data_IF_475839682784
#
_entry.id   IF_475839682784
#
_cell.length_a   1.000
_cell.length_b   1.000
_cell.length_c   1.000
_cell.angle_alpha   90.00
_cell.angle_beta   90.00
_cell.angle_gamma   90.00
#
_symmetry.space_group_name_H-M   'P 1'
#
loop_
_entity.id
_entity.type
_entity.pdbx_description
1 polymer ?
#
# COMPACT_ATOMS: atom_id res chain seq x y z
N UNK A 1 -11.38 7.47 -5.68
CA UNK A 1 -12.95 6.33 -5.50
C UNK A 1 -13.62 5.68 -6.83
N UNK A 2 -14.00 4.61 -7.37
CA UNK A 2 -14.57 3.97 -7.97
C UNK A 2 -16.00 4.05 -8.30
N UNK A 3 -16.68 4.28 -9.06
CA UNK A 3 -17.67 4.06 -9.71
C UNK A 3 -18.82 3.35 -8.45
N UNK A 4 -18.85 2.56 -8.37
CA UNK A 4 -19.47 1.21 -7.58
C UNK A 4 -19.04 1.39 -6.31
N UNK A 5 -17.77 2.27 -5.76
CA UNK A 5 -17.23 2.50 -4.49
C UNK A 5 -18.74 3.69 -4.42
N UNK A 6 -18.57 4.70 -5.07
CA UNK A 6 -19.59 5.99 -5.37
C UNK A 6 -20.81 5.34 -4.88
N UNK A 7 -21.32 4.57 -5.35
CA UNK A 7 -22.92 3.70 -5.78
C UNK A 7 -23.07 3.24 -3.97
N UNK A 8 -22.08 2.71 -3.83
CA UNK A 8 -22.28 2.01 -2.02
C UNK A 8 -22.48 0.33 -2.86
N UNK A 9 -21.78 -0.13 -4.39
CA UNK A 9 -22.04 -1.31 -4.42
C UNK A 9 -20.78 -2.02 -3.86
N UNK A 10 -20.95 -3.96 -4.19
CA UNK A 10 -19.91 -4.49 -3.60
C UNK A 10 -18.41 -4.55 -4.22
N UNK A 11 -17.77 -3.88 -3.39
CA UNK A 11 -16.07 -3.89 -4.08
C UNK A 11 -15.55 -4.96 -3.97
N UNK A 12 -15.08 -4.65 -6.05
CA UNK A 12 -14.28 -6.06 -6.13
C UNK A 12 -12.72 -5.68 -6.56
N UNK A 13 -11.94 -6.80 -7.05
CA UNK A 13 -10.66 -6.02 -7.70
C UNK A 13 -10.45 -5.26 -8.51
N UNK A 14 -12.10 -5.47 -9.27
CA UNK A 14 -11.80 -3.73 -10.68
C UNK A 14 -11.86 -3.25 -10.32
N UNK A 15 -12.06 -2.54 -8.25
CA UNK A 15 -12.12 -1.21 -7.85
C UNK A 15 -10.43 -0.77 -8.16
N UNK A 16 -9.66 -1.96 -7.99
CA UNK A 16 -8.11 -1.48 -7.98
C UNK A 16 -7.81 -1.07 -9.19
N UNK A 17 -7.98 -1.93 -10.63
CA UNK A 17 -7.83 -1.31 -11.32
C UNK A 17 -8.04 0.05 -11.58
N UNK A 18 -9.29 0.24 -11.55
CA UNK A 18 -9.96 1.91 -11.57
C UNK A 18 -9.26 3.05 -10.77
N UNK A 19 -8.70 2.87 -9.73
CA UNK A 19 -7.36 3.43 -8.91
C UNK A 19 -6.31 3.63 -9.73
N UNK A 20 -5.71 2.88 -10.06
CA UNK A 20 -4.82 2.22 -10.74
C UNK A 20 -4.95 3.03 -11.88
N UNK A 21 -6.14 3.08 -12.40
CA UNK A 21 -6.03 4.20 -13.82
C UNK A 21 -6.15 5.56 -13.83
N UNK A 22 -6.54 5.72 -12.44
CA UNK A 22 -6.42 7.35 -12.01
C UNK A 22 -5.31 7.93 -11.97
N UNK A 23 -4.27 6.69 -10.94
CA UNK A 23 -2.96 7.09 -10.68
C UNK A 23 -2.45 6.90 -11.97
N UNK A 24 -2.24 5.99 -12.95
CA UNK A 24 -1.97 6.41 -14.26
C UNK A 24 -2.13 7.43 -15.52
N UNK A 25 -3.36 7.91 -15.19
CA UNK A 25 -3.66 9.47 -15.41
C UNK A 25 -2.99 10.57 -15.65
N UNK A 26 -3.05 10.63 -13.93
CA UNK A 26 -2.17 11.80 -12.90
C UNK A 26 -0.84 11.46 -13.37
N UNK A 27 -0.18 10.57 -13.44
CA UNK A 27 0.72 10.84 -13.54
C UNK A 27 1.41 11.07 -15.27
N UNK A 28 0.88 10.64 -15.30
CA UNK A 28 1.37 10.84 -17.20
C UNK A 28 0.31 12.39 -18.23
N UNK A 29 -0.48 13.22 -17.51
CA UNK A 29 -1.19 13.98 -17.31
C UNK A 29 -0.66 15.32 -16.37
N UNK A 30 -0.48 14.94 -15.49
CA UNK A 30 -0.55 15.73 -14.47
C UNK A 30 -1.62 16.28 -13.63
N UNK A 31 -2.73 16.22 -14.25
CA UNK A 31 -4.31 16.36 -14.04
C UNK A 31 -5.08 15.37 -13.47
N UNK A 32 -6.31 15.50 -12.61
CA UNK A 32 -7.08 14.39 -11.98
C UNK A 32 -8.27 14.02 -13.39
N UNK A 33 -8.80 13.08 -13.39
CA UNK A 33 -9.13 12.47 -14.38
C UNK A 33 -11.07 13.26 -14.25
N UNK A 34 -10.99 13.10 -13.05
CA UNK A 34 -12.99 13.60 -12.52
C UNK A 34 -12.51 14.55 -11.68
N UNK A 35 -12.02 15.88 -12.19
CA UNK A 35 -11.98 17.38 -11.19
C UNK A 35 -13.53 18.00 -10.85
N UNK A 36 -13.84 18.24 -10.03
CA UNK A 36 -14.88 19.46 -9.76
C UNK A 36 -14.55 20.21 -8.29
N UNK A 37 -15.34 21.45 -8.25
CA UNK A 37 -15.11 22.32 -7.47
C UNK A 37 -15.74 21.81 -5.99
N UNK A 38 -16.47 20.56 -5.50
CA UNK A 38 -17.04 19.70 -4.40
C UNK A 38 -16.76 18.49 -4.27
N UNK A 39 -16.93 18.36 -3.25
CA UNK A 39 -17.12 16.44 -3.17
C UNK A 39 -17.94 15.68 -3.78
N UNK A 40 -19.18 16.51 -3.80
CA UNK A 40 -20.25 15.91 -4.40
C UNK A 40 -20.50 15.83 -6.34
N UNK A 41 -19.62 17.17 -6.22
CA UNK A 41 -19.16 17.36 -7.85
C UNK A 41 -17.91 15.87 -7.61
N UNK A 42 -17.20 15.81 -7.81
CA UNK A 42 -16.29 14.84 -7.62
C UNK A 42 -17.35 13.60 -7.95
N UNK A 43 -17.87 12.96 -7.16
CA UNK A 43 -18.70 11.96 -6.87
C UNK A 43 -19.16 11.87 -8.15
N UNK A 44 -20.08 13.18 -8.84
CA UNK A 44 -21.16 13.00 -9.90
C UNK A 44 -20.14 12.81 -11.24
N UNK A 45 -18.71 13.42 -11.11
CA UNK A 45 -18.26 13.38 -12.05
C UNK A 45 -17.69 11.53 -12.08
N UNK A 46 -16.89 11.20 -11.39
CA UNK A 46 -16.40 10.02 -11.31
C UNK A 46 -17.81 8.90 -11.87
N UNK A 47 -18.81 9.40 -11.34
CA UNK A 47 -20.39 8.27 -12.03
C UNK A 47 -20.70 8.16 -13.29
N UNK A 48 -20.57 9.93 -14.16
CA UNK A 48 -21.11 10.50 -15.11
C UNK A 48 -20.24 11.16 -16.16
N UNK A 49 -19.09 11.30 -16.11
CA UNK A 49 -17.76 12.65 -16.88
C UNK A 49 -17.43 11.51 -17.49
N UNK A 50 -17.24 11.36 -19.07
CA UNK A 50 -16.53 10.67 -19.58
C UNK A 50 -14.46 11.32 -19.26
N UNK A 51 -13.84 10.22 -19.79
CA UNK A 51 -12.43 11.07 -19.46
C UNK A 51 -12.05 11.47 -20.06
N UNK A 52 -11.19 12.67 -20.22
CA UNK A 52 -10.60 13.12 -21.51
C UNK A 52 -9.20 12.57 -21.64
N UNK A 53 -9.42 12.02 -23.21
CA UNK A 53 -8.22 11.62 -23.28
C UNK A 53 -6.86 11.71 -22.75
N UNK A 54 -5.64 10.97 -22.20
CA UNK A 54 -4.67 11.72 -21.85
C UNK A 54 -3.76 12.35 -22.98
N UNK A 55 -3.66 12.01 -24.18
CA UNK A 55 -3.10 12.40 -25.45
C UNK A 55 -3.06 13.67 -25.72
N UNK A 56 -4.86 14.62 -25.11
CA UNK A 56 -5.28 16.04 -25.37
C UNK A 56 -4.51 17.01 -24.98
N UNK A 57 -4.00 16.10 -23.40
CA UNK A 57 -2.75 16.85 -22.48
C UNK A 57 -1.73 16.66 -22.80
N UNK A 58 -1.47 15.46 -23.01
CA UNK A 58 0.22 15.33 -23.29
C UNK A 58 0.50 14.13 -24.57
N UNK A 59 0.71 14.62 -25.49
CA UNK A 59 0.63 14.01 -26.59
C UNK A 59 2.07 13.08 -26.64
N UNK A 60 3.03 13.04 -25.88
CA UNK A 60 4.09 12.01 -26.14
C UNK A 60 3.69 10.93 -25.28
N UNK A 61 2.28 10.49 -24.68
CA UNK A 61 1.74 9.54 -24.12
C UNK A 61 1.52 8.50 -25.29
N UNK A 62 2.06 7.35 -25.41
CA UNK A 62 2.02 6.03 -26.44
C UNK A 62 0.65 5.74 -26.96
N UNK A 63 0.37 5.37 -28.59
CA UNK A 63 -1.42 5.31 -28.15
C UNK A 63 -1.87 4.26 -27.30
N UNK A 64 -0.80 3.05 -27.04
CA UNK A 64 -1.35 1.80 -26.28
C UNK A 64 -1.74 1.72 -24.80
N UNK A 65 -0.75 2.49 -24.16
CA UNK A 65 -0.84 3.30 -23.10
C UNK A 65 -2.20 4.10 -22.74
N UNK A 66 -2.64 5.05 -23.40
CA UNK A 66 -3.57 5.87 -23.45
C UNK A 66 -4.86 5.17 -23.60
N UNK A 67 -4.87 3.64 -24.40
CA UNK A 67 -6.12 3.02 -24.68
C UNK A 67 -6.27 2.01 -23.30
N UNK A 68 -4.98 1.97 -22.70
CA UNK A 68 -4.93 1.25 -21.54
C UNK A 68 -5.84 2.18 -20.80
N UNK A 69 -5.09 2.75 -19.88
CA UNK A 69 -5.78 4.05 -19.15
C UNK A 69 -7.12 4.16 -19.26
N UNK A 70 -7.57 4.61 -20.51
CA UNK A 70 -9.04 4.97 -20.61
C UNK A 70 -10.27 3.29 -20.36
N UNK A 71 -9.16 2.34 -20.66
CA UNK A 71 -10.09 0.92 -20.52
C UNK A 71 -10.33 0.87 -19.05
N UNK A 72 -9.16 0.74 -18.43
CA UNK A 72 -8.90 1.23 -17.05
C UNK A 72 -10.06 2.23 -16.15
N UNK A 73 -9.86 3.07 -16.41
CA UNK A 73 -11.22 4.30 -16.27
C UNK A 73 -12.46 3.69 -16.35
N UNK A 74 -13.45 3.17 -17.29
CA UNK A 74 -14.37 2.27 -17.25
C UNK A 74 -15.48 2.58 -16.24
N UNK A 75 -16.71 2.99 -16.28
CA UNK A 75 -17.34 3.13 -15.59
C UNK A 75 -18.23 1.89 -15.16
N UNK A 76 -18.16 0.92 -16.07
CA UNK A 76 -18.84 -0.60 -15.70
C UNK A 76 -17.42 -1.48 -15.84
N UNK A 77 -17.18 -1.88 -13.89
CA UNK A 77 -16.59 -3.01 -13.78
C UNK A 77 -16.17 -4.10 -14.47
N UNK A 78 -16.87 -4.42 -15.69
CA UNK A 78 -16.65 -5.18 -16.20
C UNK A 78 -16.25 -5.34 -17.24
N UNK A 79 -15.74 -3.82 -18.10
CA UNK A 79 -15.34 -3.83 -19.02
C UNK A 79 -14.02 -3.20 -18.93
N UNK A 80 -13.76 -3.44 -17.26
CA UNK A 80 -12.12 -3.10 -17.36
C UNK A 80 -11.35 -4.36 -17.43
N UNK A 81 -9.99 -4.12 -17.48
CA UNK A 81 -9.26 -5.19 -17.79
C UNK A 81 -8.60 -6.02 -16.01
N UNK A 82 -8.47 -7.40 -16.40
CA UNK A 82 -7.87 -8.22 -15.20
C UNK A 82 -6.17 -7.48 -14.85
N UNK A 83 -5.73 -7.60 -13.60
CA UNK A 83 -4.75 -6.98 -13.27
C UNK A 83 -3.51 -8.10 -13.67
N UNK A 84 -3.67 -9.28 -14.19
CA UNK A 84 -2.24 -9.82 -15.47
C UNK A 84 -2.83 -9.44 -16.97
N UNK A 85 -3.65 -8.69 -17.25
CA UNK A 85 -3.75 -7.92 -18.36
C UNK A 85 -3.18 -6.42 -18.56
N UNK A 86 -3.41 -5.90 -17.20
CA UNK A 86 -3.04 -4.59 -16.93
C UNK A 86 -1.39 -4.87 -16.57
N UNK A 87 -0.79 -5.94 -16.07
CA UNK A 87 0.61 -6.12 -15.97
C UNK A 87 1.33 -6.48 -17.37
N UNK A 88 0.50 -7.36 -17.98
CA UNK A 88 1.59 -7.90 -19.43
C UNK A 88 0.64 -5.99 -20.19
N UNK A 89 0.39 -5.34 -20.27
CA UNK A 89 -0.08 -4.18 -21.26
C UNK A 89 1.10 -3.58 -21.06
N UNK A 90 1.73 -2.91 -19.41
CA UNK A 90 2.28 -2.27 -19.17
C UNK A 90 3.86 -2.82 -19.13
N UNK A 91 3.68 -3.65 -19.12
CA UNK A 91 5.29 -4.62 -19.22
C UNK A 91 5.89 -4.42 -21.10
N UNK A 92 4.51 -4.91 -21.92
CA UNK A 92 4.99 -4.94 -23.20
C UNK A 92 5.08 -3.32 -23.71
N UNK A 93 4.75 -2.38 -23.08
CA UNK A 93 4.79 -0.76 -23.36
C UNK A 93 5.86 -0.40 -23.03
N UNK A 94 6.96 -1.24 -21.69
CA UNK A 94 7.77 -1.31 -21.35
C UNK A 94 8.91 -1.47 -22.36
N UNK A 95 8.93 -2.66 -22.62
CA UNK A 95 9.64 -3.58 -23.39
C UNK A 95 9.94 -2.85 -24.76
N UNK A 96 9.09 -2.45 -24.89
CA UNK A 96 9.78 -1.51 -26.79
C UNK A 96 10.83 -0.02 -26.47
N UNK A 97 10.68 0.27 -25.12
CA UNK A 97 12.16 0.83 -24.83
C UNK A 97 13.37 0.46 -24.19
N UNK A 98 13.30 -1.29 -23.54
CA UNK A 98 14.27 -1.84 -22.72
C UNK A 98 14.26 -3.04 -23.32
N UNK A 99 15.30 -3.82 -23.37
CA UNK A 99 15.50 -5.11 -23.84
C UNK A 99 15.25 -6.04 -22.77
N UNK A 100 15.94 -7.52 -22.70
CA UNK A 100 15.29 -8.37 -21.62
C UNK A 100 15.46 -8.08 -20.00
N UNK A 101 14.42 -8.31 -19.42
CA UNK A 101 14.41 -8.02 -18.05
C UNK A 101 14.33 -9.01 -17.02
N UNK A 102 15.27 -8.67 -15.75
CA UNK A 102 15.17 -9.21 -14.82
C UNK A 102 14.62 -8.67 -13.23
N UNK A 103 14.11 -9.69 -12.38
CA UNK A 103 13.30 -9.04 -11.64
C UNK A 103 14.07 -7.63 -10.95
N UNK A 104 15.06 -7.34 -10.62
CA UNK A 104 15.65 -5.96 -10.24
C UNK A 104 15.90 -5.14 -10.95
N UNK A 105 15.65 -5.13 -12.29
CA UNK A 105 14.90 -4.07 -13.63
C UNK A 105 13.56 -3.07 -13.10
N UNK A 106 13.11 -3.65 -12.33
CA UNK A 106 11.55 -3.60 -12.54
C UNK A 106 11.02 -2.59 -11.02
N UNK A 107 11.88 -3.10 -9.65
CA UNK A 107 12.34 -2.37 -8.62
C UNK A 107 12.80 -1.03 -8.98
N UNK A 108 14.37 -1.53 -9.66
CA UNK A 108 14.99 0.04 -9.67
C UNK A 108 14.22 0.66 -10.56
N UNK A 109 12.90 0.27 -11.89
CA UNK A 109 12.36 1.65 -12.20
C UNK A 109 11.44 2.20 -11.56
N UNK A 110 10.35 1.06 -10.99
CA UNK A 110 9.37 1.80 -9.70
C UNK A 110 10.02 2.93 -8.28
N UNK A 111 11.94 2.70 -8.06
CA UNK A 111 12.32 3.57 -7.64
C UNK A 111 12.42 4.83 -7.90
N UNK A 112 13.28 5.07 -9.07
CA UNK A 112 13.18 6.50 -10.00
C UNK A 112 12.00 6.96 -10.14
N UNK A 113 10.94 6.54 -10.53
CA UNK A 113 9.45 6.83 -10.53
C UNK A 113 9.02 7.38 -9.93
N UNK A 114 8.93 6.49 -8.55
CA UNK A 114 8.78 7.57 -7.40
C UNK A 114 9.49 8.63 -6.96
N UNK A 115 10.56 8.89 -6.94
CA UNK A 115 11.93 9.60 -6.58
C UNK A 115 11.02 10.65 -8.02
N UNK A 116 10.85 11.10 -9.34
CA UNK A 116 10.79 11.73 -10.18
C UNK A 116 9.29 12.18 -9.53
N UNK A 117 8.31 11.38 -9.05
CA UNK A 117 7.28 12.04 -8.62
C UNK A 117 7.25 12.82 -7.78
N UNK A 118 7.76 12.09 -6.44
CA UNK A 118 8.43 13.30 -5.19
C UNK A 118 9.05 14.76 -5.72
N UNK A 119 10.08 14.82 -6.44
CA UNK A 119 10.05 15.89 -7.03
C UNK A 119 9.19 16.56 -7.44
N UNK A 120 8.35 16.20 -8.07
CA UNK A 120 7.83 16.94 -8.69
C UNK A 120 6.43 17.67 -8.12
N UNK A 121 6.14 17.09 -6.78
CA UNK A 121 5.11 17.01 -5.96
C UNK A 121 5.59 18.26 -4.95
N UNK A 122 6.99 17.87 -4.63
CA UNK A 122 7.49 19.04 -3.71
C UNK A 122 7.38 20.63 -4.50
N UNK A 123 7.91 20.83 -5.93
CA UNK A 123 7.55 21.64 -6.75
C UNK A 123 6.41 22.19 -6.73
N UNK A 124 5.45 21.76 -6.67
CA UNK A 124 4.39 21.95 -6.68
C UNK A 124 3.16 22.10 -5.55
N UNK A 125 3.64 21.94 -4.31
CA UNK A 125 3.35 22.05 -2.96
C UNK A 125 2.02 20.76 -2.77
N UNK A 126 2.55 19.49 -3.52
CA UNK A 126 0.99 18.93 -3.52
C UNK A 126 1.42 17.38 -2.31
N UNK A 127 0.21 17.68 -0.92
CA UNK A 127 1.37 16.87 0.00
C UNK A 127 0.88 15.37 -0.39
N UNK A 128 -0.24 15.53 -1.29
CA UNK A 128 -1.20 14.11 -0.83
C UNK A 128 -0.02 13.20 -1.39
N UNK A 129 0.57 13.69 -2.86
CA UNK A 129 1.34 12.87 -3.76
C UNK A 129 2.70 12.85 -3.30
N UNK A 130 3.04 14.02 -2.00
CA UNK A 130 4.29 13.61 -1.46
C UNK A 130 4.63 12.28 -0.78
N UNK A 131 3.14 12.39 0.35
CA UNK A 131 3.25 11.82 1.04
C UNK A 131 3.12 10.51 0.44
N UNK A 132 2.66 10.02 -0.44
CA UNK A 132 2.16 8.48 -1.47
C UNK A 132 3.77 8.19 -1.87
N UNK A 133 4.49 9.44 -2.23
CA UNK A 133 5.85 8.36 -2.62
C UNK A 133 6.60 8.35 -1.97
N UNK A 134 6.60 9.14 -0.87
CA UNK A 134 7.40 8.55 0.61
C UNK A 134 7.18 7.34 0.80
N UNK A 135 5.66 7.45 0.85
CA UNK A 135 5.31 5.86 1.41
C UNK A 135 5.68 4.83 0.93
N UNK A 136 5.23 4.66 -0.49
CA UNK A 136 5.81 3.66 -1.37
C UNK A 136 7.56 3.56 -1.06
N UNK A 137 8.23 4.65 -1.16
CA UNK A 137 9.46 4.66 -1.45
C UNK A 137 10.09 3.91 0.07
N UNK A 138 9.69 4.15 1.44
CA UNK A 138 9.71 3.65 2.55
C UNK A 138 9.71 2.24 2.44
N UNK A 139 8.51 1.85 1.76
CA UNK A 139 7.95 0.13 1.93
C UNK A 139 9.21 -0.56 0.48
N UNK A 140 9.83 0.38 -0.68
CA UNK A 140 10.20 -0.42 -1.45
C UNK A 140 11.78 -0.65 -0.77
N UNK A 141 12.22 0.17 0.54
CA UNK A 141 13.61 0.47 0.92
C UNK A 141 13.72 -0.44 2.11
N UNK A 142 12.32 -0.70 2.48
CA UNK A 142 12.39 -1.99 3.58
C UNK A 142 12.36 -2.88 3.23
N UNK A 143 11.81 -3.49 2.01
CA UNK A 143 11.94 -4.69 1.69
C UNK A 143 13.46 -4.67 0.97
N UNK A 144 14.09 -3.46 0.79
CA UNK A 144 15.83 -4.21 0.51
C UNK A 144 16.53 -3.85 1.70
N UNK A 145 16.03 -4.08 2.70
CA UNK A 145 16.36 -3.81 3.75
C UNK A 145 18.22 -2.80 4.22
N UNK A 146 17.33 -1.84 3.32
CA UNK A 146 18.12 -0.41 3.30
C UNK A 146 17.71 0.58 4.31
N UNK A 147 18.27 0.71 5.58
CA UNK A 147 17.70 1.46 6.80
C UNK A 147 17.75 2.70 6.91
N UNK A 148 19.02 3.55 6.14
CA UNK A 148 18.54 4.90 5.92
C UNK A 148 18.57 5.52 5.71
N UNK A 149 17.96 4.95 4.49
CA UNK A 149 16.81 5.28 3.46
C UNK A 149 15.44 5.03 4.01
N UNK A 150 15.15 3.90 4.36
CA UNK A 150 13.90 4.14 4.91
C UNK A 150 13.96 4.69 5.79
N UNK A 151 14.41 5.25 6.85
CA UNK A 151 14.51 6.14 7.92
C UNK A 151 14.30 7.50 7.53
N UNK A 152 15.10 7.93 6.58
CA UNK A 152 15.00 9.29 5.90
C UNK A 152 13.16 9.57 5.44
N UNK A 153 13.21 8.78 4.58
CA UNK A 153 11.64 8.90 3.84
C UNK A 153 10.52 8.63 4.90
N UNK A 154 10.52 7.92 5.66
CA UNK A 154 9.50 7.91 6.93
C UNK A 154 9.75 9.24 7.53
N UNK A 155 10.83 9.81 8.29
CA UNK A 155 11.14 11.03 8.70
C UNK A 155 10.08 12.18 7.83
N UNK A 156 10.31 12.14 6.39
CA UNK A 156 9.60 12.88 5.41
C UNK A 156 8.37 13.01 5.71
N UNK A 157 8.13 11.90 5.36
CA UNK A 157 6.61 11.29 4.86
C UNK A 157 5.53 11.35 6.36
N UNK A 158 5.97 11.68 7.70
CA UNK A 158 5.80 11.83 8.49
C UNK A 158 5.40 13.33 8.92
N UNK A 159 6.28 14.08 8.70
CA UNK A 159 6.38 15.60 8.73
C UNK A 159 4.69 15.37 7.81
N UNK A 160 5.06 15.28 6.51
CA UNK A 160 4.12 16.29 5.01
C UNK A 160 2.46 15.73 5.95
N UNK A 161 2.78 14.41 6.31
CA UNK A 161 1.61 13.60 6.99
C UNK A 161 0.91 14.41 8.13
N UNK A 162 1.47 14.36 9.31
CA UNK A 162 1.47 15.76 10.29
C UNK A 162 0.71 17.03 9.84
N UNK A 163 1.62 17.35 8.97
CA UNK A 163 1.29 18.87 8.75
C UNK A 163 -0.36 18.92 8.00
N UNK A 164 -0.33 18.03 7.08
CA UNK A 164 -1.60 17.74 6.23
C UNK A 164 -2.68 17.25 7.25
N UNK A 165 -2.58 16.71 8.72
CA UNK A 165 -3.39 15.90 9.14
C UNK A 165 -3.90 15.07 8.64
N UNK A 166 -2.98 14.11 7.97
CA UNK A 166 -3.43 12.91 7.09
C UNK A 166 -3.72 11.85 7.93
N UNK A 167 -4.63 11.33 8.56
CA UNK A 167 -4.63 10.37 9.80
C UNK A 167 -3.87 8.94 9.07
N UNK A 168 -4.62 8.62 8.04
CA UNK A 168 -4.54 7.04 7.49
C UNK A 168 -2.72 7.27 7.59
N UNK A 169 -2.27 8.37 7.13
CA UNK A 169 -0.74 8.38 6.79
C UNK A 169 0.29 8.60 7.96
N UNK A 170 -0.55 9.41 9.14
CA UNK A 170 0.35 8.92 10.11
C UNK A 170 0.31 7.60 10.63
N UNK A 171 -0.65 7.25 10.33
CA UNK A 171 -0.39 5.81 11.00
C UNK A 171 0.54 5.01 10.24
N UNK A 172 0.33 4.86 8.98
CA UNK A 172 1.93 4.40 7.72
C UNK A 172 2.85 4.45 8.74
N UNK A 173 2.97 6.12 8.90
CA UNK A 173 4.32 6.21 9.18
C UNK A 173 4.79 5.80 10.70
N UNK A 174 4.02 5.43 11.66
CA UNK A 174 3.96 5.31 12.64
C UNK A 174 4.32 3.72 12.82
N UNK A 175 3.72 3.09 11.69
CA UNK A 175 3.98 1.51 11.47
C UNK A 175 5.32 1.27 10.71
N UNK A 176 5.84 2.14 9.86
CA UNK A 176 6.93 2.50 9.56
C UNK A 176 8.09 2.48 10.54
N UNK A 177 7.99 3.36 11.51
CA UNK A 177 8.39 3.68 12.42
C UNK A 177 8.64 2.25 13.76
N UNK A 178 8.16 1.47 13.75
CA UNK A 178 7.92 0.65 14.42
C UNK A 178 8.53 -0.77 13.85
N UNK A 179 8.82 -1.10 12.34
CA UNK A 179 9.18 -1.80 11.75
C UNK A 179 11.01 -1.32 11.55
N UNK A 180 11.28 -0.03 11.85
CA UNK A 180 12.95 0.78 12.32
C UNK A 180 12.98 -0.01 13.42
N UNK A 181 12.21 0.18 14.66
CA UNK A 181 12.56 0.07 16.04
C UNK A 181 12.70 -1.60 15.77
N UNK A 182 11.85 -2.62 15.33
CA UNK A 182 11.98 -3.60 15.07
C UNK A 182 13.16 -4.20 14.55
N UNK A 183 13.69 -3.45 12.97
CA UNK A 183 15.13 -3.63 12.67
C UNK A 183 16.40 -3.46 13.73
N UNK A 184 16.19 -2.61 14.54
CA UNK A 184 17.41 -1.93 15.70
C UNK A 184 17.11 -2.57 16.80
N UNK A 185 16.46 -3.83 17.02
CA UNK A 185 15.89 -4.50 18.39
C UNK A 185 15.16 -3.36 19.68
N UNK A 186 14.97 -2.18 19.12
CA UNK A 186 14.41 -1.61 19.79
C UNK A 186 12.74 -1.65 20.44
N UNK A 187 12.50 -2.83 21.09
CA UNK A 187 11.17 -3.14 21.30
C UNK A 187 10.23 -2.39 22.07
N UNK A 188 10.50 -0.65 22.50
CA UNK A 188 9.98 0.02 23.13
C UNK A 188 9.68 0.89 21.83
N UNK A 189 10.58 1.10 21.22
CA UNK A 189 9.89 1.94 20.15
C UNK A 189 9.16 1.41 18.77
N UNK A 190 9.01 0.06 18.72
CA UNK A 190 8.04 -1.32 18.32
C UNK A 190 6.67 -1.12 18.52
N UNK A 191 6.46 -0.73 20.08
CA UNK A 191 5.34 -0.75 20.43
C UNK A 191 4.94 1.12 20.56
N UNK A 192 5.36 1.49 21.15
CA UNK A 192 4.89 2.80 21.05
C UNK A 192 4.03 3.60 19.52
N UNK A 193 4.67 3.32 18.33
CA UNK A 193 4.76 3.16 17.22
C UNK A 193 4.01 2.26 16.58
N UNK A 194 3.77 0.93 16.69
CA UNK A 194 3.13 0.43 16.18
C UNK A 194 1.83 0.37 16.71
N UNK A 195 1.57 0.67 18.36
CA UNK A 195 0.22 0.80 18.80
C UNK A 195 -0.24 2.17 17.86
N UNK A 196 0.24 3.35 18.12
CA UNK A 196 0.41 4.49 17.51
C UNK A 196 -0.55 4.77 16.17
N UNK A 197 0.26 3.53 15.14
CA UNK A 197 -0.60 3.15 14.50
C UNK A 197 -2.06 2.16 14.19
N UNK A 198 -1.96 1.89 14.75
CA UNK A 198 -3.16 1.04 14.96
C UNK A 198 -4.36 1.84 15.61
N UNK A 199 -4.09 2.89 16.19
CA UNK A 199 -4.89 3.63 16.72
C UNK A 199 -4.94 4.48 16.20
N UNK A 200 -4.86 5.31 14.90
CA UNK A 200 -4.81 5.89 14.16
C UNK A 200 -5.71 5.74 13.16
N UNK A 201 -5.57 4.02 12.80
CA UNK A 201 -6.41 4.10 11.95
C UNK A 201 -7.54 3.52 12.20
N UNK A 202 -8.19 3.51 13.69
CA UNK A 202 -9.11 3.07 14.46
C UNK A 202 -10.61 4.00 14.60
N UNK A 203 -9.65 5.14 14.68
CA UNK A 203 -9.80 6.74 15.31
C UNK A 203 -10.21 7.45 13.29
N UNK A 204 -10.15 6.78 12.34
CA UNK A 204 -10.35 7.09 10.92
C UNK A 204 -12.14 6.40 10.78
N UNK A 205 -12.40 7.17 9.40
CA UNK A 205 -13.89 6.45 9.51
C UNK A 205 -13.97 5.28 8.38
N UNK A 206 -12.85 5.04 8.18
CA UNK A 206 -12.73 4.04 6.95
C UNK A 206 -11.57 3.34 7.17
N UNK A 207 -11.83 1.61 7.19
CA UNK A 207 -11.03 0.95 7.31
C UNK A 207 -9.76 0.93 6.52
N UNK A 208 -8.63 0.75 7.15
CA UNK A 208 -7.25 0.97 6.70
C UNK A 208 -6.79 -0.59 6.25
N UNK A 209 -6.44 -1.01 4.98
CA UNK A 209 -6.09 -2.87 4.49
C UNK A 209 -4.92 -2.97 5.24
N UNK A 210 -3.73 -1.97 5.46
CA UNK A 210 -2.40 -2.10 5.40
C UNK A 210 -2.11 -2.16 7.05
N UNK A 211 -2.34 -3.30 7.26
CA UNK A 211 -2.20 -2.68 8.66
C UNK A 211 -1.18 -3.80 9.57
N UNK A 212 -0.93 -4.78 8.53
CA UNK A 212 -0.11 -5.50 8.72
C UNK A 212 1.64 -4.98 8.30
N UNK A 213 1.53 -3.56 8.28
CA UNK A 213 3.22 -2.91 8.46
C UNK A 213 3.54 -2.77 10.09
N UNK A 214 2.18 -2.75 10.72
CA UNK A 214 2.97 -2.31 12.52
C UNK A 214 2.31 -3.93 12.98
N UNK A 215 1.66 -4.48 12.70
CA UNK A 215 1.02 -5.89 13.31
C UNK A 215 2.38 -7.23 13.28
N UNK A 216 2.71 -6.97 12.05
CA UNK A 216 3.92 -7.96 11.77
C UNK A 216 5.52 -7.29 13.23
N UNK A 217 5.74 -6.33 12.85
CA UNK A 217 6.78 -5.68 13.81
C UNK A 217 6.42 -6.06 15.57
N UNK A 218 5.18 -5.53 15.80
CA UNK A 218 4.49 -5.67 16.89
C UNK A 218 4.20 -7.22 17.54
N UNK A 219 4.19 -8.32 16.80
CA UNK A 219 4.01 -10.04 16.87
C UNK A 219 5.44 -10.12 17.52
N UNK A 220 6.45 -9.85 16.41
CA UNK A 220 7.33 -9.93 16.84
C UNK A 220 8.46 -9.14 17.81
N UNK A 221 8.14 -8.20 18.77
CA UNK A 221 8.35 -7.52 19.66
C UNK A 221 7.83 -8.09 20.90
N UNK A 222 6.03 -8.52 20.63
CA UNK A 222 5.52 -9.55 21.60
C UNK A 222 6.43 -10.70 21.94
N UNK A 223 6.29 -11.52 21.21
CA UNK A 223 7.40 -13.21 21.14
C UNK A 223 8.26 -12.85 22.24
N UNK A 224 9.36 -11.66 21.64
CA UNK A 224 11.15 -11.71 21.98
C UNK A 224 10.96 -11.30 23.45
N UNK A 225 9.40 -10.28 23.69
CA UNK A 225 9.64 -10.49 25.18
C UNK A 225 8.83 -11.29 25.76
N UNK A 226 8.40 -12.76 25.53
CA UNK A 226 8.03 -13.72 25.91
C UNK A 226 6.49 -13.19 26.10
N UNK A 227 5.61 -12.28 25.81
CA UNK A 227 4.26 -12.13 25.97
C UNK A 227 3.34 -12.82 24.90
N UNK A 228 3.49 -13.82 24.68
CA UNK A 228 2.39 -15.06 23.96
C UNK A 228 0.97 -14.35 23.65
N UNK A 229 0.27 -14.14 24.89
CA UNK A 229 -1.23 -13.79 24.44
C UNK A 229 -1.32 -12.40 24.06
N UNK A 230 -0.65 -11.19 23.78
CA UNK A 230 -0.66 -10.02 22.92
C UNK A 230 -0.07 -10.32 21.77
N UNK A 231 0.30 -10.99 21.66
CA UNK A 231 0.92 -11.42 19.93
C UNK A 231 -0.07 -12.37 19.59
N UNK A 232 -0.79 -13.04 20.16
CA UNK A 232 -2.11 -13.98 19.61
C UNK A 232 -3.27 -12.72 19.14
N UNK A 233 -3.01 -11.43 19.86
CA UNK A 233 -4.03 -10.51 19.46
C UNK A 233 -4.00 -10.03 18.27
N UNK A 234 -2.16 -9.68 18.00
CA UNK A 234 -2.01 -9.00 16.54
C UNK A 234 -2.31 -10.05 15.59
N UNK A 235 -2.10 -11.47 15.96
CA UNK A 235 -1.78 -12.25 15.18
C UNK A 235 -3.21 -12.54 14.03
N UNK A 236 -4.33 -12.30 15.60
CA UNK A 236 -5.70 -12.55 15.00
C UNK A 236 -6.35 -11.35 14.00
N UNK A 237 -5.64 -9.76 14.92
CA UNK A 237 -5.88 -8.63 13.93
C UNK A 237 -5.44 -9.16 12.27
N UNK A 238 -4.69 -10.09 12.28
CA UNK A 238 -4.43 -10.20 10.63
C UNK A 238 -4.81 -10.50 9.88
N UNK A 239 -5.95 -11.70 10.31
CA UNK A 239 -6.90 -12.12 9.72
C UNK A 239 -8.60 -11.86 9.58
N UNK A 240 -8.24 -10.14 9.83
CA UNK A 240 -9.81 -9.05 9.96
C UNK A 240 -10.20 -9.21 8.51
N UNK A 241 -11.20 -8.94 8.31
CA UNK A 241 -11.57 -8.98 7.22
C UNK A 241 -11.44 -7.63 6.08
N UNK A 242 -10.96 -6.53 7.32
CA UNK A 242 -10.56 -5.25 6.96
C UNK A 242 -9.63 -4.68 5.99
N UNK A 243 -8.54 -6.31 6.93
CA UNK A 243 -7.20 -6.64 6.39
C UNK A 243 -6.48 -7.32 4.80
N UNK A 244 -5.86 -6.57 4.26
CA UNK A 244 -5.36 -7.44 2.90
C UNK A 244 -4.78 -8.21 3.39
N UNK A 245 -5.35 -9.39 2.56
CA UNK A 245 -5.44 -10.88 2.53
C UNK A 245 -3.87 -10.53 2.30
N UNK A 246 -3.22 -11.64 3.60
CA UNK A 246 -2.25 -12.84 3.32
C UNK A 246 -1.96 -13.61 2.23
N UNK A 247 -0.87 -13.59 1.46
CA UNK A 247 -0.68 -14.77 0.56
C UNK A 247 -1.10 -15.98 1.47
N UNK A 248 -1.80 -17.15 0.88
CA UNK A 248 -1.60 -18.40 1.34
C UNK A 248 -1.01 -19.05 2.49
N UNK A 249 0.01 -19.04 2.05
CA UNK A 249 1.00 -19.80 2.64
C UNK A 249 1.15 -19.27 4.12
N UNK A 250 1.64 -17.59 3.75
CA UNK A 250 1.51 -16.96 5.37
C UNK A 250 0.33 -17.14 6.06
N UNK A 251 -0.54 -16.52 5.25
CA UNK A 251 -2.02 -16.96 5.96
C UNK A 251 -2.00 -18.17 6.88
N UNK A 252 -1.79 -19.34 6.49
CA UNK A 252 -2.65 -20.32 6.70
C UNK A 252 -1.51 -20.96 7.91
N UNK A 253 -0.05 -20.45 8.34
CA UNK A 253 0.52 -20.73 9.59
C UNK A 253 0.21 -19.42 10.68
N UNK A 254 -0.43 -18.62 10.08
CA UNK A 254 -0.75 -17.33 11.06
C UNK A 254 -2.33 -18.42 11.69
N UNK A 255 -2.96 -18.99 10.61
CA UNK A 255 -4.19 -19.89 11.61
C UNK A 255 -3.73 -21.18 12.36
N UNK A 256 -3.03 -21.69 12.13
CA UNK A 256 -2.11 -22.44 12.43
C UNK A 256 -1.76 -22.35 13.92
N UNK A 257 -1.55 -20.80 13.79
CA UNK A 257 -0.71 -20.60 15.27
C UNK A 257 -1.87 -20.19 16.09
N UNK A 258 -2.78 -19.80 15.64
CA UNK A 258 -4.27 -19.31 16.67
C UNK A 258 -4.66 -20.85 16.67
N UNK A 259 -4.97 -21.49 15.87
CA UNK A 259 -5.58 -22.62 16.67
C UNK A 259 -4.91 -23.71 18.07
N UNK A 260 -3.24 -23.76 17.38
CA UNK A 260 -2.69 -24.08 18.52
C UNK A 260 -2.75 -23.30 19.76
N UNK A 261 -3.19 -22.05 20.20
CA UNK A 261 -3.45 -21.15 20.61
C UNK A 261 -4.81 -21.64 21.75
N UNK A 262 -5.58 -21.86 20.67
CA UNK A 262 -7.23 -22.33 21.23
C UNK A 262 -6.90 -23.78 22.13
N UNK A 263 -6.26 -24.62 21.80
CA UNK A 263 -5.78 -25.88 22.52
C UNK A 263 -5.12 -25.66 23.35
N UNK A 264 -4.83 -24.33 24.22
CA UNK A 264 -3.61 -24.32 25.12
C UNK A 264 -1.85 -24.68 24.97
N UNK A 265 -1.73 -24.70 23.52
CA UNK A 265 -0.34 -25.71 23.01
C UNK A 265 0.44 -24.37 23.11
N UNK A 266 0.81 -23.94 24.36
CA UNK A 266 2.02 -22.85 24.21
C UNK A 266 3.32 -22.74 23.48
N UNK A 267 3.28 -23.79 23.52
CA UNK A 267 4.80 -24.30 22.77
C UNK A 267 4.74 -24.26 21.17
N UNK A 268 3.61 -25.05 21.02
CA UNK A 268 3.32 -24.91 19.71
C UNK A 268 3.16 -23.81 19.21
N UNK A 269 2.19 -22.95 19.64
CA UNK A 269 1.78 -21.68 19.31
C UNK A 269 3.11 -20.48 19.42
N UNK A 270 4.19 -20.69 19.86
CA UNK A 270 5.22 -20.01 19.93
C UNK A 270 6.01 -20.15 18.34
N UNK A 271 6.31 -21.59 18.41
CA UNK A 271 7.15 -22.24 17.05
C UNK A 271 6.69 -21.43 15.68
N UNK A 272 4.80 -21.71 16.07
CA UNK A 272 3.92 -21.51 14.52
C UNK A 272 4.30 -19.82 14.52
N UNK A 273 4.15 -18.90 15.50
CA UNK A 273 4.22 -17.80 15.43
C UNK A 273 5.53 -17.31 15.18
N UNK A 274 6.83 -18.12 15.74
CA UNK A 274 8.18 -17.45 14.84
C UNK A 274 8.16 -18.06 13.16
N UNK A 275 7.65 -19.25 13.23
CA UNK A 275 7.82 -19.72 11.57
C UNK A 275 7.17 -18.74 10.69
N UNK A 276 6.10 -18.32 11.22
CA UNK A 276 5.44 -17.17 10.85
C UNK A 276 6.06 -15.43 10.33
N UNK A 277 6.89 -15.21 11.57
CA UNK A 277 7.55 -13.98 11.22
C UNK A 277 8.77 -14.34 10.24
N UNK A 278 9.31 -15.43 10.44
CA UNK A 278 10.30 -16.17 9.61
C UNK A 278 10.13 -15.87 8.06
N UNK A 279 8.79 -16.40 7.15
CA UNK A 279 8.07 -16.42 6.15
C UNK A 279 7.91 -14.97 5.92
N UNK A 280 7.34 -14.46 6.58
CA UNK A 280 6.85 -12.83 6.71
C UNK A 280 8.16 -11.78 6.22
N UNK A 281 9.23 -12.11 6.86
CA UNK A 281 10.61 -11.59 6.67
C UNK A 281 10.95 -12.15 5.08
N UNK A 282 10.86 -13.23 4.70
CA UNK A 282 11.18 -13.71 3.34
C UNK A 282 10.08 -13.15 2.11
N UNK A 283 8.80 -13.22 2.68
CA UNK A 283 8.15 -12.32 1.68
C UNK A 283 8.65 -10.65 2.04
N UNK A 284 9.49 -10.01 2.63
CA UNK A 284 9.80 -8.71 3.04
C UNK A 284 8.56 -7.85 3.52
N UNK A 285 7.64 -8.59 4.47
CA UNK A 285 6.93 -7.58 4.88
C UNK A 285 7.46 -7.28 6.83
N UNK A 286 8.51 -8.15 7.14
CA UNK A 286 9.54 -7.54 8.10
C UNK A 286 10.55 -7.70 7.92
#
# INVERSE_FOLDING_TARGET
MSPEQARGDRVVGATDIFSLGILLYELTTGRHPFEAESQLGVLNAILAQAVIPPRRINHEIPLPLEALILKMLEKDSRLRPGAAEVELALTESSNRRAGPETGLTTITFKRQHFKAALHLANRRGDNLNQVLCLTYLTIIYRKRGQLEEAQSYVSQSMEVATAGQMGPYIGMANANKAWLGWRQNDYSAVNEHGRAALDSWKEGQASYPFQWAALWPLIGAQLAQNNIPEAIEYANAMLAPTQQRLPTELQGVVVEALNEWGHNHIKATRTRLDRALQLAQQMGYL
#
